data_IF_698929732077
#
_entry.id   IF_698929732077
#
_cell.length_a   1.000
_cell.length_b   1.000
_cell.length_c   1.000
_cell.angle_alpha   90.00
_cell.angle_beta   90.00
_cell.angle_gamma   90.00
#
_symmetry.space_group_name_H-M   'P 1'
#
loop_
_entity.id
_entity.type
_entity.pdbx_description
1 polymer ?
#
# COMPACT_ATOMS: atom_id res chain seq x y z
N UNK A 1 -12.97 1.24 5.32
CA UNK A 1 -11.29 1.54 4.46
C UNK A 1 -10.59 0.31 4.13
N UNK A 2 -9.43 0.46 3.59
CA UNK A 2 -8.34 -0.23 3.30
C UNK A 2 -7.42 0.52 3.91
N UNK A 3 -6.45 -0.35 4.69
CA UNK A 3 -5.05 0.25 5.12
C UNK A 3 -4.19 -0.42 4.45
N UNK A 4 -3.14 0.01 3.28
CA UNK A 4 -1.84 -0.48 2.61
C UNK A 4 -0.78 -0.10 3.63
N UNK A 5 -0.36 -1.12 3.91
CA UNK A 5 0.89 -1.28 4.99
C UNK A 5 2.35 -1.37 4.87
N UNK A 6 2.64 -2.36 3.72
CA UNK A 6 3.63 -2.49 3.30
C UNK A 6 3.59 -3.31 1.97
N UNK A 7 4.91 -2.68 1.48
CA UNK A 7 5.06 -3.44 -0.10
C UNK A 7 6.43 -4.34 -0.34
N UNK A 8 6.96 -5.41 -1.35
CA UNK A 8 7.50 -5.91 -1.33
C UNK A 8 7.91 -6.54 -2.27
N UNK A 9 9.24 -6.92 -3.07
CA UNK A 9 9.75 -6.57 -4.38
C UNK A 9 9.46 -8.50 -4.63
N UNK A 10 9.23 -9.53 -5.78
CA UNK A 10 9.03 -10.40 -5.87
C UNK A 10 10.52 -11.23 -6.39
N UNK A 11 11.44 -12.38 -6.26
CA UNK A 11 12.07 -13.18 -6.23
C UNK A 11 12.73 -12.17 -7.83
N UNK A 12 13.97 -11.80 -8.19
CA UNK A 12 14.53 -11.43 -9.36
C UNK A 12 15.95 -11.48 -9.15
N UNK A 13 16.55 -11.92 -10.22
CA UNK A 13 18.29 -12.08 -10.37
C UNK A 13 18.33 -10.67 -11.09
N UNK A 14 17.80 -9.57 -11.71
CA UNK A 14 18.00 -8.44 -12.66
C UNK A 14 18.05 -7.73 -11.64
N UNK A 15 18.70 -6.89 -11.54
CA UNK A 15 18.30 -5.54 -10.99
C UNK A 15 17.83 -4.28 -11.38
N UNK A 16 16.34 -4.31 -11.69
CA UNK A 16 15.22 -3.26 -11.91
C UNK A 16 15.02 -2.54 -10.62
N UNK A 17 14.05 -1.00 -10.95
CA UNK A 17 13.64 -0.67 -10.08
C UNK A 17 12.09 -0.55 -10.24
N UNK A 18 10.94 -1.00 -9.35
CA UNK A 18 10.03 -0.81 -9.21
C UNK A 18 9.28 0.40 -8.86
N UNK A 19 8.78 1.37 -9.51
CA UNK A 19 8.32 2.12 -9.13
C UNK A 19 7.08 2.15 -9.07
N UNK A 20 6.73 1.91 -7.82
CA UNK A 20 4.83 2.00 -7.60
C UNK A 20 4.16 2.83 -7.73
N UNK A 21 3.01 3.36 -8.08
CA UNK A 21 1.94 3.89 -8.16
C UNK A 21 0.72 3.73 -7.46
N UNK A 22 -0.15 4.57 -7.09
CA UNK A 22 -1.56 4.63 -7.12
C UNK A 22 -2.52 5.28 -7.71
N UNK A 23 -3.37 4.78 -8.55
CA UNK A 23 -4.01 5.98 -9.19
C UNK A 23 -5.75 5.65 -8.17
N UNK A 24 -6.15 6.86 -8.13
CA UNK A 24 -7.57 7.22 -7.43
C UNK A 24 -8.52 8.43 -8.66
N UNK A 25 -9.16 7.94 -8.98
CA UNK A 25 -9.69 8.78 -10.16
C UNK A 25 -8.64 8.67 -11.60
N UNK A 26 -8.83 9.88 -11.79
CA UNK A 26 -7.89 10.30 -12.79
C UNK A 26 -6.38 10.89 -12.36
N UNK A 27 -6.00 11.04 -10.91
CA UNK A 27 -4.82 11.02 -10.29
C UNK A 27 -4.10 9.69 -9.98
N UNK A 28 -2.86 9.50 -11.06
CA UNK A 28 -1.34 8.74 -10.49
C UNK A 28 -0.55 9.44 -9.63
N UNK A 29 -0.06 8.67 -8.57
CA UNK A 29 0.81 9.11 -7.61
C UNK A 29 1.74 8.16 -7.26
N UNK A 30 3.23 8.61 -7.35
CA UNK A 30 4.44 7.68 -7.31
C UNK A 30 4.10 7.46 -5.27
N UNK A 31 3.83 6.02 -4.96
CA UNK A 31 4.30 5.90 -3.48
C UNK A 31 5.20 5.51 -3.21
N UNK A 32 6.03 5.20 -4.06
CA UNK A 32 7.64 4.36 -3.13
C UNK A 32 8.45 3.61 -4.56
N UNK A 33 9.96 3.49 -4.12
CA UNK A 33 10.86 2.61 -5.15
C UNK A 33 11.19 1.28 -4.59
N UNK A 34 10.85 0.17 -5.46
CA UNK A 34 11.81 -0.94 -4.57
C UNK A 34 12.90 -0.89 -5.70
N UNK A 35 14.24 -1.74 -4.89
CA UNK A 35 15.26 -2.64 -5.56
C UNK A 35 15.77 -3.15 -4.98
N UNK A 36 16.03 -4.44 -5.47
CA UNK A 36 16.37 -5.74 -5.71
C UNK A 36 17.66 -5.50 -4.03
N UNK A 37 18.76 -4.58 -4.80
CA UNK A 37 20.08 -4.37 -3.72
C UNK A 37 20.00 -3.63 -2.91
N UNK A 38 18.93 -2.49 -2.49
CA UNK A 38 19.06 -1.39 -1.89
C UNK A 38 17.63 -1.49 -0.54
N UNK A 39 16.39 -1.07 -1.46
CA UNK A 39 15.43 -1.39 -0.62
C UNK A 39 14.01 -2.40 -1.65
N UNK A 40 14.56 -3.62 -1.16
CA UNK A 40 13.73 -4.75 -1.53
C UNK A 40 12.46 -4.52 -0.87
N UNK A 41 12.13 -3.92 0.32
CA UNK A 41 10.09 -3.87 0.77
C UNK A 41 11.10 -2.50 1.33
N UNK A 42 9.46 -2.29 1.56
CA UNK A 42 8.84 -0.41 2.28
C UNK A 42 7.96 -0.75 3.20
N UNK A 43 7.73 0.13 3.84
CA UNK A 43 6.70 0.38 4.76
C UNK A 43 5.39 1.65 4.55
N UNK A 44 4.08 1.97 4.56
CA UNK A 44 3.73 2.80 3.84
C UNK A 44 2.25 2.80 5.54
N UNK A 45 1.60 3.69 5.72
CA UNK A 45 0.75 4.34 6.07
C UNK A 45 -0.56 4.81 5.28
N UNK A 46 -0.91 4.11 4.21
CA UNK A 46 -1.76 4.50 3.54
C UNK A 46 -3.10 4.09 3.56
N UNK A 47 -3.86 4.76 3.42
CA UNK A 47 -5.64 4.67 3.96
C UNK A 47 -6.55 5.26 2.50
N UNK A 48 -7.17 3.94 2.03
CA UNK A 48 -8.21 4.20 1.18
C UNK A 48 -9.33 4.42 1.43
N UNK A 49 -10.13 5.37 1.63
CA UNK A 49 -11.49 5.03 1.58
C UNK A 49 -12.30 5.16 0.33
N UNK A 50 -11.63 5.14 -1.20
CA UNK A 50 -12.02 5.55 -2.33
C UNK A 50 -11.52 4.22 -3.28
N UNK A 51 -12.04 3.63 -4.03
CA UNK A 51 -11.89 2.47 -5.12
C UNK A 51 -10.11 3.18 -5.83
N UNK A 52 -9.22 2.51 -5.43
CA UNK A 52 -7.85 2.61 -6.23
C UNK A 52 -7.13 1.65 -6.93
N UNK A 53 -6.38 1.70 -7.80
CA UNK A 53 -5.77 1.06 -8.33
C UNK A 53 -4.31 0.87 -8.16
N UNK A 54 -3.23 -0.17 -7.71
CA UNK A 54 -2.16 -0.25 -7.67
C UNK A 54 -1.13 -0.86 -9.02
N UNK A 55 -0.26 0.16 -9.10
CA UNK A 55 0.73 -0.47 -10.50
C UNK A 55 2.17 -0.47 -10.08
N UNK A 56 3.06 -0.98 -10.86
CA UNK A 56 4.45 -0.84 -11.00
C UNK A 56 5.28 -0.88 -11.93
N UNK A 57 6.03 -0.38 -12.61
CA UNK A 57 6.76 -0.06 -14.00
C UNK A 57 7.87 -1.04 -13.92
N UNK A 58 8.52 -2.00 -13.14
CA UNK A 58 9.34 -3.21 -13.20
C UNK A 58 8.58 -4.43 -14.44
N UNK A 59 9.66 -4.87 -15.15
CA UNK A 59 9.28 -5.39 -16.31
C UNK A 59 9.78 -7.07 -15.69
N UNK A 60 10.47 -7.44 -14.59
CA UNK A 60 11.21 -8.11 -14.49
C UNK A 60 10.95 -8.93 -12.89
N UNK A 61 10.44 -8.41 -12.32
CA UNK A 61 9.77 -8.39 -10.42
C UNK A 61 8.46 -8.17 -10.84
N UNK A 62 7.76 -8.99 -10.38
CA UNK A 62 6.44 -8.48 -9.31
C UNK A 62 6.68 -8.11 -8.03
N UNK A 63 5.92 -6.88 -7.99
CA UNK A 63 5.26 -6.39 -6.14
C UNK A 63 4.16 -6.73 -5.55
N UNK A 64 4.67 -7.32 -4.38
CA UNK A 64 3.55 -7.90 -3.33
C UNK A 64 3.09 -6.64 -2.71
N UNK A 65 1.90 -6.63 -2.39
CA UNK A 65 1.23 -5.68 -1.21
C UNK A 65 0.43 -6.46 -0.04
N UNK A 66 0.96 -5.71 0.79
CA UNK A 66 0.24 -6.22 2.27
C UNK A 66 -0.65 -4.84 3.01
N UNK A 67 -1.93 -5.41 3.82
CA UNK A 67 -2.92 -4.50 4.12
C UNK A 67 -4.11 -4.51 5.00
N UNK A 68 -4.73 -4.50 5.48
CA UNK A 68 -6.20 -4.79 5.86
C UNK A 68 -7.07 -4.08 5.85
N UNK A 69 -8.40 -4.76 5.91
CA UNK A 69 -9.50 -3.73 5.43
C UNK A 69 -9.86 -3.58 7.41
N UNK A 70 -10.24 -2.27 7.40
CA UNK A 70 -10.82 -1.71 8.85
C UNK A 70 -12.70 -1.74 7.85
N UNK A 71 -13.37 -2.27 9.09
CA UNK A 71 -14.85 -2.27 9.10
C UNK A 71 -15.06 -1.51 10.21
N UNK A 72 -15.99 -0.33 9.93
CA UNK A 72 -16.56 0.33 11.23
C UNK A 72 -17.35 -0.22 12.12
N UNK A 73 -17.76 -0.49 13.10
CA UNK A 73 -19.05 -1.01 13.44
C UNK A 73 -19.60 -0.56 13.25
N UNK A 74 -20.98 -0.59 12.87
CA UNK A 74 -22.48 0.32 12.49
C UNK A 74 -22.45 1.02 14.21
N UNK A 75 -22.61 2.02 13.73
CA UNK A 75 -23.00 3.50 14.47
C UNK A 75 -24.03 3.17 15.65
N UNK A 76 -24.96 2.05 15.84
CA UNK A 76 -26.02 1.57 16.88
C UNK A 76 -25.51 1.24 18.22
N UNK A 77 -24.13 1.68 18.71
CA UNK A 77 -23.31 1.14 20.27
C UNK A 77 -22.12 2.41 19.59
N UNK A 78 -22.54 3.48 20.16
CA UNK A 78 -21.59 4.52 20.44
C UNK A 78 -20.51 4.00 20.87
N UNK A 79 -19.04 3.66 20.18
CA UNK A 79 -17.94 3.45 20.74
C UNK A 79 -17.67 4.66 21.59
N UNK A 80 -17.64 4.40 23.20
CA UNK A 80 -17.02 5.48 24.01
C UNK A 80 -15.50 5.47 23.75
N UNK A 81 -14.78 6.40 22.70
CA UNK A 81 -13.22 6.85 22.81
C UNK A 81 -13.14 6.56 24.05
N UNK A 82 -12.25 5.98 23.99
CA UNK A 82 -11.54 5.40 25.45
C UNK A 82 -10.62 6.59 25.47
N UNK A 83 -11.12 7.41 26.46
CA UNK A 83 -10.35 8.38 27.13
C UNK A 83 -8.89 8.35 28.07
N UNK A 84 -8.31 7.53 27.06
CA UNK A 84 -6.80 7.62 27.60
C UNK A 84 -6.83 8.82 28.80
N UNK A 85 -6.92 8.38 29.50
CA UNK A 85 -6.64 9.48 30.83
C UNK A 85 -5.23 9.04 31.43
#
# INVERSE_FOLDING_TARGET
>A
MLHLSQAALGESKKSDNALMNVKIYDQKLAIGTLSVDKNPHIQFDLVFDKEFKLSHTSKTTSVFFTGYKVEQPFEEDGYPFLALN
#
